data_IF_953450892216
#
_entry.id   IF_953450892216
#
_cell.length_a   1.000
_cell.length_b   1.000
_cell.length_c   1.000
_cell.angle_alpha   90.00
_cell.angle_beta   90.00
_cell.angle_gamma   90.00
#
_symmetry.space_group_name_H-M   'P 1'
#
loop_
_entity.id
_entity.type
_entity.pdbx_description
1 polymer ?
#
# COMPACT_ATOMS: atom_id res chain seq x y z
N UNK A 1 -25.35 19.18 -16.73
CA UNK A 1 -24.01 19.53 -16.07
C UNK A 1 -23.21 18.34 -15.83
N UNK A 2 -22.52 17.43 -16.90
CA UNK A 2 -22.31 16.45 -16.97
C UNK A 2 -20.60 16.51 -15.64
N UNK A 3 -20.63 15.62 -15.61
CA UNK A 3 -19.34 15.35 -14.26
C UNK A 3 -17.91 15.12 -14.91
N UNK A 4 -17.37 16.27 -15.10
CA UNK A 4 -15.81 15.94 -15.78
C UNK A 4 -14.71 15.30 -14.51
N UNK A 5 -15.10 14.68 -13.57
CA UNK A 5 -14.38 14.20 -12.78
C UNK A 5 -13.76 12.51 -12.81
N UNK A 6 -15.11 11.93 -13.69
CA UNK A 6 -14.55 10.46 -13.56
C UNK A 6 -13.92 10.26 -15.06
N UNK A 7 -13.76 11.34 -15.54
CA UNK A 7 -12.56 10.98 -17.13
C UNK A 7 -11.08 11.11 -16.74
N UNK A 8 -10.98 11.60 -15.31
CA UNK A 8 -9.21 11.99 -15.10
C UNK A 8 -8.86 10.78 -14.62
N UNK A 9 -9.62 10.05 -14.11
CA UNK A 9 -9.06 8.97 -13.30
C UNK A 9 -8.78 8.25 -14.15
N UNK A 10 -9.67 7.69 -15.54
CA UNK A 10 -9.71 6.45 -16.52
C UNK A 10 -8.38 7.33 -17.11
N UNK A 11 -7.56 8.58 -17.22
CA UNK A 11 -6.84 8.62 -18.66
C UNK A 11 -5.42 8.93 -17.62
N UNK A 12 -5.56 8.09 -16.03
CA UNK A 12 -4.09 7.49 -15.49
C UNK A 12 -3.66 6.00 -15.60
N UNK A 13 -4.50 5.86 -16.59
CA UNK A 13 -3.61 4.66 -16.82
C UNK A 13 -2.82 4.33 -18.10
N UNK A 14 -1.33 4.53 -17.44
CA UNK A 14 -0.26 3.91 -18.85
C UNK A 14 -0.83 2.92 -18.75
N UNK A 15 -1.09 2.03 -20.20
CA UNK A 15 -0.95 0.98 -20.64
C UNK A 15 -0.55 -0.08 -19.82
N UNK A 16 -0.35 -0.25 -18.69
CA UNK A 16 0.67 -1.44 -17.26
C UNK A 16 1.27 -2.61 -17.95
N UNK A 17 2.02 -2.60 -18.11
CA UNK A 17 2.89 -3.69 -19.09
C UNK A 17 2.24 -5.09 -18.46
N UNK A 18 1.94 -6.18 -19.14
CA UNK A 18 1.62 -7.29 -18.25
C UNK A 18 2.66 -7.83 -17.55
N UNK A 19 3.51 -7.71 -17.52
CA UNK A 19 4.45 -7.84 -16.88
C UNK A 19 4.51 -7.03 -15.03
N UNK A 20 3.85 -5.91 -15.53
CA UNK A 20 3.06 -4.79 -14.19
C UNK A 20 2.45 -5.08 -13.89
N UNK A 21 1.47 -5.77 -14.51
CA UNK A 21 -0.10 -6.29 -14.23
C UNK A 21 0.34 -7.48 -13.02
N UNK A 22 0.99 -8.65 -13.41
CA UNK A 22 1.42 -9.56 -12.74
C UNK A 22 1.91 -9.15 -11.46
N UNK A 23 2.73 -8.28 -11.25
CA UNK A 23 3.42 -7.92 -10.07
C UNK A 23 2.82 -6.97 -9.06
N UNK A 24 1.84 -6.33 -10.26
CA UNK A 24 0.63 -5.84 -9.27
C UNK A 24 -0.26 -7.05 -8.48
N UNK A 25 -0.75 -8.02 -9.18
CA UNK A 25 -1.72 -9.01 -8.77
C UNK A 25 -1.22 -10.09 -7.42
N UNK A 26 0.45 -10.21 -7.62
CA UNK A 26 0.96 -10.91 -6.70
C UNK A 26 1.03 -9.81 -5.28
N UNK A 27 1.25 -8.56 -5.38
CA UNK A 27 1.31 -7.62 -4.57
C UNK A 27 0.02 -7.65 -3.42
N UNK A 28 -1.22 -7.53 -4.57
CA UNK A 28 -2.22 -7.40 -3.61
C UNK A 28 -2.84 -8.95 -3.35
N UNK A 29 -2.18 -9.91 -4.13
CA UNK A 29 -2.06 -11.30 -2.96
C UNK A 29 -1.63 -11.54 -1.55
N UNK A 30 -0.72 -10.63 -1.86
CA UNK A 30 0.84 -10.53 -0.62
C UNK A 30 0.08 -9.85 0.76
N UNK A 31 -0.65 -8.41 0.08
CA UNK A 31 -1.66 -7.73 1.05
C UNK A 31 -2.68 -8.70 1.64
N UNK A 32 -3.52 -9.13 0.59
CA UNK A 32 -4.68 -10.08 1.35
C UNK A 32 -4.29 -11.03 2.34
N UNK A 33 -3.35 -12.00 2.18
CA UNK A 33 -2.53 -12.11 3.30
C UNK A 33 -2.22 -11.43 4.74
N UNK A 34 -2.12 -10.58 4.40
CA UNK A 34 -1.54 -9.76 5.53
C UNK A 34 -2.70 -9.38 6.30
N UNK A 35 -3.79 -9.01 5.46
CA UNK A 35 -5.02 -8.30 6.23
C UNK A 35 -5.89 -9.69 6.26
N UNK A 36 -5.49 -11.02 6.26
CA UNK A 36 -6.23 -11.99 7.05
C UNK A 36 -5.36 -12.71 8.53
N UNK A 37 -6.55 -13.69 9.48
CA UNK A 37 -5.60 -14.41 9.95
C UNK A 37 -4.83 -15.27 9.67
N UNK A 38 -3.36 -15.35 10.20
CA UNK A 38 -2.52 -16.77 9.43
C UNK A 38 -3.01 -17.91 10.57
N UNK A 39 -2.79 -19.08 10.30
CA UNK A 39 -2.71 -19.93 9.00
C UNK A 39 -3.62 -20.04 8.21
N UNK A 40 -3.24 -19.33 7.08
CA UNK A 40 -4.39 -18.95 5.59
C UNK A 40 -4.23 -20.49 4.62
N UNK A 41 -5.82 -20.89 4.12
CA UNK A 41 -5.31 -21.73 2.76
C UNK A 41 -5.19 -21.19 1.71
N UNK A 42 -4.93 -21.41 0.44
CA UNK A 42 -5.23 -21.72 -0.80
C UNK A 42 -5.14 -22.81 -1.44
N UNK A 43 -6.67 -22.81 -2.31
CA UNK A 43 -6.62 -23.91 -3.41
C UNK A 43 -6.60 -23.43 -4.74
N UNK A 44 -6.36 -22.53 -4.76
CA UNK A 44 -6.51 -21.69 -6.13
C UNK A 44 -4.97 -22.34 -7.11
N UNK A 45 -4.79 -22.91 -8.46
CA UNK A 45 -3.97 -23.15 -9.25
C UNK A 45 -3.32 -21.55 -9.36
N UNK A 46 -3.80 -20.77 -9.49
CA UNK A 46 -3.16 -19.43 -10.11
C UNK A 46 -2.76 -18.45 -8.64
N UNK A 47 -3.47 -18.54 -7.61
CA UNK A 47 -2.54 -18.09 -6.45
C UNK A 47 -1.44 -18.58 -5.97
N UNK A 48 -1.64 -20.56 -5.76
CA UNK A 48 -0.82 -21.45 -5.85
C UNK A 48 0.38 -21.00 -6.53
N UNK A 49 0.69 -20.46 -7.68
CA UNK A 49 1.56 -20.19 -8.74
C UNK A 49 2.14 -18.45 -8.18
N UNK A 50 1.18 -18.09 -7.60
CA UNK A 50 1.87 -16.75 -7.04
C UNK A 50 2.92 -16.63 -6.15
N UNK A 51 2.15 -17.80 -5.00
CA UNK A 51 2.15 -17.75 -3.63
C UNK A 51 3.71 -18.39 -4.04
N UNK A 52 4.23 -19.60 -5.13
CA UNK A 52 5.45 -19.92 -5.26
C UNK A 52 6.67 -18.86 -5.70
N UNK A 53 5.83 -18.07 -6.40
CA UNK A 53 6.90 -16.89 -6.68
C UNK A 53 6.92 -15.82 -5.40
N UNK A 54 6.48 -15.74 -5.02
CA UNK A 54 6.16 -15.04 -3.40
C UNK A 54 7.05 -15.26 -2.44
N UNK A 55 7.01 -16.51 -2.16
CA UNK A 55 7.61 -17.51 -1.19
C UNK A 55 9.01 -17.27 -1.79
N UNK A 56 9.02 -17.81 -2.94
CA UNK A 56 10.47 -18.00 -3.86
C UNK A 56 11.63 -16.74 -3.58
N UNK A 57 10.60 -15.26 -3.50
CA UNK A 57 11.32 -14.23 -3.26
C UNK A 57 11.43 -13.49 -2.19
N UNK A 58 10.96 -14.67 -0.56
CA UNK A 58 11.54 -14.52 0.53
C UNK A 58 9.94 -13.27 1.47
N UNK A 59 9.34 -13.11 0.27
CA UNK A 59 8.18 -12.10 1.08
C UNK A 59 7.21 -12.62 1.78
N UNK A 60 7.17 -13.88 1.84
CA UNK A 60 6.02 -14.54 2.95
C UNK A 60 6.62 -16.25 3.26
N UNK A 61 6.02 -16.96 4.04
CA UNK A 61 6.40 -18.49 4.70
C UNK A 61 4.94 -19.12 4.28
N UNK A 62 4.92 -20.30 3.15
CA UNK A 62 3.97 -20.97 3.28
C UNK A 62 4.72 -22.40 3.03
N UNK A 63 3.86 -23.41 3.16
CA UNK A 63 3.81 -24.81 2.86
C UNK A 63 3.12 -25.16 1.52
N UNK A 64 3.44 -25.96 0.81
CA UNK A 64 3.19 -26.54 -0.19
C UNK A 64 2.57 -28.26 0.03
N UNK A 65 2.12 -28.43 -0.67
CA UNK A 65 1.65 -29.65 -0.61
C UNK A 65 2.18 -30.41 -1.79
N UNK A 66 2.21 -31.58 -2.06
CA UNK A 66 3.80 -32.32 -3.04
C UNK A 66 2.60 -31.99 -4.29
N UNK A 67 3.69 -31.96 -5.30
CA UNK A 67 3.08 -31.45 -6.26
C UNK A 67 2.95 -33.41 -7.19
N UNK A 68 1.21 -33.35 -7.76
CA UNK A 68 0.88 -34.22 -7.82
C UNK A 68 0.68 -34.53 -9.85
N UNK A 69 0.89 -35.78 -10.12
CA UNK A 69 0.78 -35.76 -11.30
C UNK A 69 -1.02 -36.09 -12.11
N UNK A 70 -1.53 -34.80 -12.74
CA UNK A 70 -2.49 -35.65 -13.20
C UNK A 70 -2.70 -36.41 -14.60
N UNK A 71 -3.89 -37.07 -14.76
CA UNK A 71 -4.17 -37.65 -15.65
C UNK A 71 -3.49 -36.93 -17.25
N UNK A 72 -3.80 -35.96 -17.34
CA UNK A 72 -3.52 -35.17 -18.26
C UNK A 72 -1.69 -35.01 -18.68
N UNK A 73 -1.49 -35.21 -17.74
CA UNK A 73 0.49 -35.24 -17.56
C UNK A 73 1.01 -33.78 -16.86
N UNK A 74 -0.14 -32.83 -16.44
CA UNK A 74 0.13 -31.91 -15.38
C UNK A 74 0.92 -32.14 -14.41
N UNK A 75 1.51 -31.10 -13.73
CA UNK A 75 2.22 -31.26 -12.19
C UNK A 75 1.19 -30.30 -11.58
N UNK A 76 0.12 -30.61 -10.62
CA UNK A 76 -0.37 -29.62 -9.73
C UNK A 76 -0.26 -29.98 -8.17
N UNK A 77 -0.13 -28.39 -7.74
CA UNK A 77 -0.17 -28.59 -6.49
C UNK A 77 -1.86 -28.24 -5.66
N UNK A 78 -2.04 -29.29 -5.18
CA UNK A 78 -3.58 -29.02 -4.72
C UNK A 78 -3.88 -28.09 -3.75
N UNK A 79 -2.86 -27.67 -2.70
CA UNK A 79 -2.85 -26.92 -1.80
C UNK A 79 -1.66 -26.08 -1.07
N UNK A 80 -1.38 -24.74 -0.95
CA UNK A 80 -0.48 -24.44 -0.59
C UNK A 80 -1.45 -23.67 1.60
N UNK A 81 -0.35 -23.60 2.07
CA UNK A 81 -0.60 -22.87 3.85
C UNK A 81 0.61 -21.66 4.14
N UNK A 82 -0.57 -20.62 3.99
CA UNK A 82 0.24 -19.48 4.57
C UNK A 82 0.79 -19.49 5.57
N UNK A 83 1.99 -19.44 6.17
CA UNK A 83 2.22 -19.12 7.72
C UNK A 83 2.13 -17.88 8.19
N UNK A 84 3.16 -17.41 7.40
CA UNK A 84 3.53 -15.60 7.71
C UNK A 84 3.74 -15.21 6.78
N UNK A 85 3.51 -13.47 6.60
CA UNK A 85 4.06 -12.98 6.18
C UNK A 85 5.33 -11.73 6.60
N UNK A 86 6.45 -12.18 5.61
CA UNK A 86 7.57 -11.86 6.36
C UNK A 86 8.16 -9.81 6.45
N UNK A 87 9.00 -9.94 7.22
CA UNK A 87 9.33 -8.22 7.21
C UNK A 87 9.56 -7.94 6.13
N UNK A 88 10.72 -8.33 4.94
CA UNK A 88 10.69 -8.03 3.79
C UNK A 88 9.35 -8.46 2.97
N UNK A 89 8.41 -9.46 2.71
CA UNK A 89 7.16 -8.91 2.46
C UNK A 89 6.30 -7.92 2.38
N UNK A 90 6.50 -7.06 4.06
CA UNK A 90 5.62 -5.90 4.72
C UNK A 90 6.77 -4.83 4.07
N UNK A 91 7.87 -4.58 3.81
CA UNK A 91 8.38 -3.39 3.44
C UNK A 91 8.41 -3.53 1.90
N UNK A 92 8.24 -4.54 1.04
CA UNK A 92 7.85 -4.40 -0.13
C UNK A 92 6.51 -3.90 -0.31
N UNK A 93 5.25 -4.60 0.33
CA UNK A 93 3.84 -3.90 0.26
C UNK A 93 4.35 -2.26 0.81
N UNK A 94 4.67 -1.74 1.40
CA UNK A 94 4.72 -0.42 2.43
C UNK A 94 5.50 0.22 0.95
N UNK A 95 6.33 0.08 0.41
CA UNK A 95 7.09 0.42 -0.63
C UNK A 95 6.21 0.31 -1.97
N UNK A 96 5.37 -0.54 -2.42
CA UNK A 96 4.35 -0.32 -3.68
C UNK A 96 3.60 0.21 -3.61
N UNK A 97 2.57 0.49 -2.03
CA UNK A 97 1.93 1.46 -1.51
C UNK A 97 2.19 2.81 -2.04
N UNK A 98 3.30 3.32 -1.22
CA UNK A 98 4.41 4.42 -2.06
C UNK A 98 3.93 5.09 -3.35
N UNK A 99 4.58 3.51 -4.21
CA UNK A 99 4.99 3.85 -5.65
C UNK A 99 3.33 4.10 -6.60
N UNK A 100 2.41 3.58 -5.88
CA UNK A 100 1.08 3.67 -6.21
C UNK A 100 -0.20 3.46 -5.15
N UNK A 101 -0.30 5.09 -4.66
CA UNK A 101 -1.19 4.99 -4.20
C UNK A 101 -3.03 4.59 -4.52
N UNK A 102 -3.60 3.91 -3.88
CA UNK A 102 -5.03 3.49 -4.12
C UNK A 102 -5.38 1.97 -5.01
N UNK A 103 -3.85 1.74 -5.47
CA UNK A 103 -4.15 0.16 -5.92
C UNK A 103 -4.27 -0.78 -5.23
N UNK A 104 -3.42 -1.06 -4.32
CA UNK A 104 -3.29 -1.95 -3.11
C UNK A 104 -4.37 -2.25 -2.48
N UNK A 105 -5.24 -0.80 -1.97
CA UNK A 105 -5.99 -0.91 -0.46
C UNK A 105 -5.25 -0.14 0.40
N UNK A 106 -6.12 1.02 0.80
CA UNK A 106 -5.57 2.07 1.84
C UNK A 106 -4.48 1.31 3.02
N UNK A 107 -3.55 1.08 3.62
CA UNK A 107 -2.73 1.13 4.44
C UNK A 107 -3.88 1.67 5.85
N UNK A 108 -4.26 0.23 6.54
CA UNK A 108 -4.75 0.96 7.80
C UNK A 108 -3.76 1.86 8.82
N UNK A 109 -3.65 3.21 8.70
CA UNK A 109 -3.38 3.79 9.75
C UNK A 109 -2.48 4.62 9.91
N UNK A 110 -1.10 5.25 9.20
CA UNK A 110 -0.93 6.20 8.27
C UNK A 110 -1.86 7.51 7.95
N UNK A 111 -2.59 8.35 8.37
CA UNK A 111 -3.14 10.04 8.05
C UNK A 111 -1.54 10.28 7.25
N UNK A 112 -1.94 11.08 5.57
CA UNK A 112 -0.71 11.72 5.35
C UNK A 112 -0.30 12.89 6.22
N UNK A 113 0.24 12.98 6.77
CA UNK A 113 1.21 13.79 7.46
C UNK A 113 1.26 15.16 6.50
N UNK A 114 0.39 15.90 6.24
CA UNK A 114 -0.32 17.38 5.21
C UNK A 114 1.19 17.87 5.20
N UNK A 115 2.14 17.81 4.43
CA UNK A 115 3.49 18.37 4.07
C UNK A 115 3.12 20.00 3.86
N UNK A 116 3.29 20.45 5.50
CA UNK A 116 3.48 21.65 5.93
C UNK A 116 4.19 22.49 4.73
N UNK A 117 3.83 22.68 3.64
CA UNK A 117 4.70 23.27 2.83
C UNK A 117 4.18 24.01 2.06
N UNK A 118 3.02 24.85 1.90
CA UNK A 118 2.71 26.04 2.39
C UNK A 118 1.96 27.12 2.99
N UNK A 119 2.82 27.93 3.48
CA UNK A 119 2.09 29.74 3.53
C UNK A 119 4.21 30.25 3.74
N UNK A 120 4.57 30.74 2.49
CA UNK A 120 5.54 31.69 2.07
C UNK A 120 4.92 32.82 0.91
N UNK A 121 3.59 33.60 1.29
CA UNK A 121 3.18 34.60 0.88
C UNK A 121 1.64 34.56 1.84
N UNK A 122 1.20 35.92 2.60
CA UNK A 122 1.64 37.26 1.92
C UNK A 122 1.81 37.62 3.44
N UNK A 123 2.97 38.52 3.63
CA UNK A 123 3.07 40.28 3.84
C UNK A 123 2.73 40.61 3.23
N UNK A 124 1.74 41.41 3.26
CA UNK A 124 0.99 42.71 3.31
C UNK A 124 0.03 43.17 2.89
N UNK A 125 -0.26 44.16 3.83
CA UNK A 125 -1.67 44.71 4.43
C UNK A 125 -2.30 44.03 5.21
N UNK A 126 -2.91 44.67 6.59
CA UNK A 126 -2.91 46.16 6.95
C UNK A 126 -2.47 47.16 7.77
N UNK A 127 -2.47 48.07 8.27
CA UNK A 127 -1.88 48.32 9.46
C UNK A 127 -3.29 48.68 10.31
N UNK A 128 -3.73 47.97 11.65
CA UNK A 128 -4.12 48.46 12.78
C UNK A 128 -4.83 47.70 13.66
N UNK A 129 -3.62 47.78 14.45
CA UNK A 129 -4.13 47.31 16.09
C UNK A 129 -2.66 47.97 16.56
N UNK A 130 -2.42 49.49 16.92
CA UNK A 130 -2.10 49.56 17.87
C UNK A 130 -3.24 49.64 19.52
N UNK A 131 -2.44 49.61 20.58
CA UNK A 131 -3.09 49.58 21.77
C UNK A 131 -3.17 48.64 22.72
N UNK A 132 -2.47 47.70 23.12
CA UNK A 132 -2.50 47.16 24.38
C UNK A 132 -1.30 47.01 25.05
N UNK A 133 -0.96 48.34 26.09
CA UNK A 133 -0.37 48.30 27.22
C UNK A 133 0.49 46.99 28.06
N UNK A 134 1.29 47.71 27.54
CA UNK A 134 3.29 47.17 28.52
C UNK A 134 2.57 47.33 30.18
N UNK A 135 2.15 45.86 30.91
CA UNK A 135 2.47 46.48 32.52
C UNK A 135 3.75 46.02 32.92
N UNK A 136 4.52 46.83 33.09
CA UNK A 136 5.71 46.86 33.79
C UNK A 136 5.74 47.20 35.09
N UNK A 137 6.02 45.91 35.74
CA UNK A 137 6.74 46.30 37.05
C UNK A 137 7.89 44.79 37.43
N UNK A 138 8.66 45.06 38.62
CA UNK A 138 8.53 46.13 39.57
C UNK A 138 9.69 46.90 39.88
N UNK A 139 9.75 47.94 40.65
CA UNK A 139 11.00 48.27 40.89
C UNK A 139 11.60 47.33 42.62
N UNK A 140 13.07 47.58 42.19
CA UNK A 140 13.55 47.44 43.15
C UNK A 140 14.53 48.25 43.76
N UNK A 141 14.52 48.76 44.73
CA UNK A 141 15.46 49.37 45.94
C UNK A 141 15.05 50.59 47.03
#
# INVERSE_FOLDING_TARGET
MFDFSQEKVAMRRKILNERQLRVLDSMRLLASFWQRRLPAESTSPDEIEQLLSLEAAGLLKARFDPPRRERTGELVIARAVVLEVTAEGLSALTHAQRQQPGILGEAPGRRPVRSSRARKLEARANPLDACRTNVRGPLSD
#
